data_IF_977185651234
#
_entry.id   IF_977185651234
#
_cell.length_a   1.000
_cell.length_b   1.000
_cell.length_c   1.000
_cell.angle_alpha   90.00
_cell.angle_beta   90.00
_cell.angle_gamma   90.00
#
_symmetry.space_group_name_H-M   'P 1'
#
loop_
_entity.id
_entity.type
_entity.pdbx_description
1 polymer ?
#
# COMPACT_ATOMS: atom_id res chain seq x y z
N UNK A 1 27.83 4.78 -15.50
CA UNK A 1 26.46 4.41 -14.74
C UNK A 1 26.76 3.57 -13.85
N UNK A 2 26.86 3.85 -12.32
CA UNK A 2 27.18 2.49 -11.52
C UNK A 2 25.97 1.90 -11.45
N UNK A 3 25.76 0.59 -11.96
CA UNK A 3 24.48 -0.12 -11.19
C UNK A 3 24.57 -0.02 -9.97
N UNK A 4 23.78 0.06 -9.21
CA UNK A 4 24.29 -0.49 -7.51
C UNK A 4 23.60 -1.58 -7.32
N UNK A 5 24.01 -2.45 -7.77
CA UNK A 5 23.66 -4.03 -7.15
C UNK A 5 24.90 -4.01 -5.88
N UNK A 6 25.15 -3.42 -5.05
CA UNK A 6 25.01 -3.90 -3.47
C UNK A 6 24.22 -3.16 -2.56
N UNK A 7 23.33 -3.20 -2.79
CA UNK A 7 22.09 -3.16 -1.34
C UNK A 7 20.73 -3.42 -0.95
N UNK A 8 19.96 -4.20 -2.16
CA UNK A 8 19.00 -4.77 -1.92
C UNK A 8 18.85 -6.41 -1.89
N UNK A 9 18.04 -6.66 -0.76
CA UNK A 9 18.09 -7.99 -0.28
C UNK A 9 17.33 -8.66 -1.19
N UNK A 10 16.18 -8.07 -1.74
CA UNK A 10 15.18 -8.73 -2.81
C UNK A 10 16.49 -9.43 -4.41
N UNK A 11 17.15 -8.42 -4.81
CA UNK A 11 17.57 -8.69 -5.94
C UNK A 11 17.13 -8.03 -7.23
N UNK A 12 16.46 -7.20 -6.93
CA UNK A 12 15.72 -6.03 -7.72
C UNK A 12 16.35 -5.31 -8.16
N UNK A 13 16.28 -4.81 -9.52
CA UNK A 13 16.85 -3.26 -9.48
C UNK A 13 16.10 -2.28 -9.50
N UNK A 14 16.17 -0.96 -8.75
CA UNK A 14 15.66 0.44 -8.29
C UNK A 14 14.43 0.82 -9.17
N UNK A 15 14.43 0.27 -10.45
CA UNK A 15 13.30 0.53 -11.14
C UNK A 15 12.31 -0.60 -11.18
N UNK A 16 12.72 -1.92 -10.68
CA UNK A 16 11.86 -2.87 -11.01
C UNK A 16 10.79 -2.76 -9.25
N UNK A 17 11.65 -2.33 -8.57
CA UNK A 17 11.27 -2.14 -7.08
C UNK A 17 10.51 -1.01 -7.17
N UNK A 18 10.33 0.20 -8.04
CA UNK A 18 9.52 1.21 -7.99
C UNK A 18 8.21 0.47 -9.33
N UNK A 19 7.96 0.04 -10.03
CA UNK A 19 7.19 -0.61 -10.92
C UNK A 19 6.06 -0.88 -10.12
N UNK A 20 6.73 -2.16 -9.31
CA UNK A 20 6.10 -3.16 -8.17
C UNK A 20 5.49 -2.47 -7.47
N UNK A 21 6.19 -1.31 -6.38
CA UNK A 21 5.40 -0.42 -5.22
C UNK A 21 4.29 0.43 -6.21
N UNK A 22 4.50 1.16 -7.48
CA UNK A 22 3.93 1.70 -7.05
C UNK A 22 2.04 0.78 -8.03
N UNK A 23 2.17 -0.14 -8.77
CA UNK A 23 0.96 -1.27 -8.67
C UNK A 23 0.67 -1.82 -7.10
N UNK A 24 1.01 -1.79 -6.26
CA UNK A 24 1.09 -2.20 -4.54
C UNK A 24 0.27 -1.20 -4.48
N UNK A 25 0.70 0.17 -4.41
CA UNK A 25 0.47 1.56 -3.48
C UNK A 25 -1.04 1.42 -4.49
N UNK A 26 -1.25 1.29 -5.97
CA UNK A 26 -2.90 1.87 -6.17
C UNK A 26 -3.66 0.68 -5.81
N UNK A 27 -3.42 -0.73 -5.97
CA UNK A 27 -4.08 -1.21 -4.94
C UNK A 27 -4.19 -1.58 -3.71
N UNK A 28 -3.26 -1.02 -2.76
CA UNK A 28 -3.61 -0.81 -1.46
C UNK A 28 -4.60 0.41 -1.06
N UNK A 29 -4.25 1.82 -1.75
CA UNK A 29 -5.56 2.67 -1.52
C UNK A 29 -6.42 2.84 -2.05
N UNK A 30 -6.98 1.47 -3.31
CA UNK A 30 -8.17 1.04 -3.34
C UNK A 30 -9.14 0.64 -2.28
N UNK A 31 -8.24 -0.38 -1.96
CA UNK A 31 -8.67 -1.28 -0.53
C UNK A 31 -9.19 -0.74 1.15
N UNK A 32 -8.22 0.44 1.58
CA UNK A 32 -7.75 1.25 2.15
C UNK A 32 -8.80 1.96 1.98
N UNK A 33 -8.93 2.77 1.40
CA UNK A 33 -10.51 3.34 0.64
C UNK A 33 -12.04 2.96 1.03
N UNK A 34 -12.17 1.82 0.85
CA UNK A 34 -13.32 1.20 0.65
C UNK A 34 -13.27 0.54 2.27
N UNK A 35 -12.30 0.22 2.86
CA UNK A 35 -12.05 -0.22 4.67
C UNK A 35 -12.65 1.09 5.35
N UNK A 36 -12.21 2.46 4.82
CA UNK A 36 -12.44 3.69 5.81
C UNK A 36 -13.82 3.75 5.71
N UNK A 37 -14.82 3.51 4.61
CA UNK A 37 -16.18 3.44 4.24
C UNK A 37 -16.53 3.02 5.15
N UNK A 38 -16.34 1.60 5.25
CA UNK A 38 -16.45 0.62 5.58
C UNK A 38 -16.82 0.62 7.32
N UNK A 39 -15.69 1.09 8.07
CA UNK A 39 -15.56 1.25 9.46
C UNK A 39 -16.50 2.76 8.85
N UNK A 40 -16.43 3.62 9.09
CA UNK A 40 -17.11 5.05 9.15
C UNK A 40 -18.99 4.62 9.34
N UNK A 41 -19.14 3.72 7.97
CA UNK A 41 -20.66 3.13 8.50
C UNK A 41 -20.83 2.16 9.60
N UNK A 42 -20.42 1.43 9.87
CA UNK A 42 -20.31 0.41 11.08
C UNK A 42 -20.44 1.54 12.51
N UNK A 43 -19.39 2.21 12.31
CA UNK A 43 -19.51 3.43 13.50
C UNK A 43 -20.14 4.42 13.51
N UNK A 44 -21.28 4.64 12.65
CA UNK A 44 -22.62 5.59 12.31
C UNK A 44 -23.75 4.42 12.88
N UNK A 45 -23.70 3.12 12.75
CA UNK A 45 -24.52 2.16 13.27
C UNK A 45 -24.65 1.90 15.08
N UNK A 46 -23.78 1.29 15.33
CA UNK A 46 -23.06 0.98 16.44
C UNK A 46 -21.94 1.24 16.82
N UNK A 47 -21.46 2.54 17.52
CA UNK A 47 -20.86 3.14 17.41
C UNK A 47 -19.76 2.16 19.16
N UNK A 48 -18.77 2.16 18.60
CA UNK A 48 -17.82 1.84 20.17
C UNK A 48 -17.73 2.34 21.57
N UNK A 49 -17.36 3.54 20.81
CA UNK A 49 -17.09 4.77 21.93
C UNK A 49 -18.41 5.60 22.35
N UNK A 50 -19.47 4.65 22.87
CA UNK A 50 -20.72 5.79 23.50
C UNK A 50 -20.75 4.98 24.93
#
# INVERSE_FOLDING_TARGET
>A
MSDHRTGSISGLTDDEAKEFHQLYIQGLVGFVSIAVVAHILVWAWRPWFH
#
